data_IF_277333292197
#
_entry.id   IF_277333292197
#
_cell.length_a   1.000
_cell.length_b   1.000
_cell.length_c   1.000
_cell.angle_alpha   90.00
_cell.angle_beta   90.00
_cell.angle_gamma   90.00
#
_symmetry.space_group_name_H-M   'P 1'
#
loop_
_entity.id
_entity.type
_entity.pdbx_description
1 polymer ?
#
# COMPACT_ATOMS: atom_id res chain seq x y z
N UNK A 1 -44.55 -7.14 13.86
CA UNK A 1 -45.00 -6.45 13.05
C UNK A 1 -43.93 -6.59 11.73
N UNK A 2 -42.76 -6.53 11.66
CA UNK A 2 -41.90 -6.76 10.44
C UNK A 2 -42.29 -8.02 9.47
N UNK A 3 -42.45 -9.24 10.55
CA UNK A 3 -43.53 -10.37 9.38
C UNK A 3 -44.65 -9.39 8.71
N UNK A 4 -45.47 -8.55 8.58
CA UNK A 4 -46.83 -8.01 8.31
C UNK A 4 -46.57 -7.41 7.06
N UNK A 5 -45.03 -7.18 6.92
CA UNK A 5 -45.08 -5.61 5.74
C UNK A 5 -45.03 -6.65 4.37
N UNK A 6 -45.04 -6.31 3.39
CA UNK A 6 -44.85 -6.17 2.00
C UNK A 6 -43.48 -6.36 1.32
N UNK A 7 -42.74 -7.82 0.44
CA UNK A 7 -41.88 -8.03 0.77
C UNK A 7 -40.71 -7.05 0.27
N UNK A 8 -41.55 -5.93 -0.22
CA UNK A 8 -40.30 -4.80 -1.04
C UNK A 8 -39.94 -3.67 0.00
N UNK A 9 -41.01 -3.40 1.14
CA UNK A 9 -40.70 -2.70 2.07
C UNK A 9 -39.83 -3.17 2.67
N UNK A 10 -39.95 -4.38 3.15
CA UNK A 10 -38.44 -5.41 3.62
C UNK A 10 -37.23 -4.98 3.15
N UNK A 11 -37.37 -5.23 1.82
CA UNK A 11 -36.05 -5.41 1.25
C UNK A 11 -35.70 -3.55 1.36
N UNK A 12 -36.11 -2.66 1.44
CA UNK A 12 -36.25 -1.23 1.68
C UNK A 12 -35.44 -1.17 3.28
N UNK A 13 -36.08 -1.56 4.23
CA UNK A 13 -35.77 -1.85 5.43
C UNK A 13 -34.57 -2.51 5.41
N UNK A 14 -33.68 -3.74 4.72
CA UNK A 14 -33.03 -4.44 4.57
C UNK A 14 -31.50 -3.28 4.43
N UNK A 15 -32.15 -2.73 3.30
CA UNK A 15 -31.15 -1.58 1.93
C UNK A 15 -30.20 -0.48 2.80
N UNK A 16 -31.48 -0.08 3.84
CA UNK A 16 -31.10 1.10 5.18
C UNK A 16 -29.81 0.19 6.13
N UNK A 17 -29.51 -1.45 6.10
CA UNK A 17 -28.55 -1.64 7.47
C UNK A 17 -27.24 -0.74 6.83
N UNK A 18 -26.47 -0.63 8.17
CA UNK A 18 -25.41 0.07 8.07
C UNK A 18 -24.21 -0.67 8.62
N UNK A 19 -24.63 -1.78 9.57
CA UNK A 19 -23.81 -3.34 10.25
C UNK A 19 -24.16 -4.34 9.91
N UNK A 20 -23.24 -5.34 9.79
CA UNK A 20 -23.02 -6.62 9.66
C UNK A 20 -23.96 -7.63 10.94
N UNK A 21 -23.73 -6.71 12.01
CA UNK A 21 -24.64 -7.28 13.38
C UNK A 21 -25.98 -7.22 13.33
N UNK A 22 -26.74 -5.81 12.26
CA UNK A 22 -27.58 -5.77 12.35
C UNK A 22 -28.57 -6.81 11.61
N UNK A 23 -27.85 -7.07 10.67
CA UNK A 23 -28.33 -7.94 9.29
C UNK A 23 -28.22 -9.38 10.07
N UNK A 24 -27.04 -10.02 10.74
CA UNK A 24 -27.33 -11.11 11.60
C UNK A 24 -28.76 -11.05 12.71
N UNK A 25 -28.86 -10.10 13.01
CA UNK A 25 -29.51 -9.97 14.12
C UNK A 25 -30.98 -9.86 13.60
N UNK A 26 -31.48 -9.12 12.20
CA UNK A 26 -32.88 -9.05 11.56
C UNK A 26 -32.85 -10.63 10.82
N UNK A 27 -31.68 -11.27 10.40
CA UNK A 27 -31.78 -12.84 9.92
C UNK A 27 -32.20 -13.72 10.96
N UNK A 28 -32.02 -13.49 12.12
CA UNK A 28 -32.40 -14.70 13.14
C UNK A 28 -33.64 -14.14 13.66
N UNK A 29 -34.47 -12.95 13.26
CA UNK A 29 -35.96 -12.35 13.99
C UNK A 29 -36.97 -13.70 13.22
N UNK A 30 -37.22 -14.11 11.96
CA UNK A 30 -38.23 -15.07 11.58
C UNK A 30 -37.45 -15.78 10.10
N UNK A 31 -38.49 -16.82 9.77
CA UNK A 31 -37.61 -17.97 8.43
C UNK A 31 -37.53 -16.55 7.38
N UNK A 32 -38.77 -15.35 6.80
CA UNK A 32 -38.87 -14.49 5.96
C UNK A 32 -37.66 -13.75 5.94
N UNK A 33 -37.34 -13.32 7.01
CA UNK A 33 -36.33 -11.87 7.46
C UNK A 33 -34.78 -13.21 6.92
N UNK A 34 -34.80 -14.41 7.31
CA UNK A 34 -33.73 -15.12 7.24
C UNK A 34 -33.66 -15.26 5.54
N UNK A 35 -34.64 -15.27 4.68
CA UNK A 35 -34.08 -15.81 3.27
C UNK A 35 -34.09 -14.14 2.92
N UNK A 36 -34.85 -13.24 2.81
CA UNK A 36 -34.28 -11.76 2.65
C UNK A 36 -32.79 -11.50 2.44
N UNK A 37 -32.57 -11.53 4.04
CA UNK A 37 -31.17 -11.43 4.44
C UNK A 37 -29.92 -12.44 3.97
N UNK A 38 -30.44 -13.39 2.82
CA UNK A 38 -29.86 -14.38 1.77
C UNK A 38 -29.20 -13.97 0.59
N UNK A 39 -29.71 -12.37 0.44
CA UNK A 39 -30.08 -11.88 -0.81
C UNK A 39 -28.46 -11.71 -1.22
N UNK A 40 -27.95 -12.64 -2.54
CA UNK A 40 -26.83 -11.50 -2.65
C UNK A 40 -26.45 -10.16 -2.94
N UNK A 41 -27.29 -9.56 -3.39
CA UNK A 41 -27.16 -8.03 -4.11
C UNK A 41 -27.35 -7.36 -2.66
N UNK A 42 -28.41 -7.74 -1.30
CA UNK A 42 -28.27 -7.24 -0.70
C UNK A 42 -26.97 -7.21 0.18
N UNK A 43 -26.40 -8.28 0.39
CA UNK A 43 -25.14 -8.21 0.98
C UNK A 43 -23.97 -7.59 0.50
N UNK A 44 -23.82 -7.60 -1.07
CA UNK A 44 -23.10 -6.81 -1.63
C UNK A 44 -23.15 -5.60 -1.49
N UNK A 45 -24.12 -5.06 -1.08
CA UNK A 45 -24.80 -3.50 -1.42
C UNK A 45 -24.16 -3.05 0.15
N UNK A 46 -24.74 -4.16 1.36
CA UNK A 46 -24.54 -3.66 2.69
C UNK A 46 -22.80 -3.91 2.79
N UNK A 47 -21.71 -4.55 1.57
CA UNK A 47 -20.56 -4.72 2.30
C UNK A 47 -19.97 -4.10 1.40
N UNK A 48 -20.51 -3.03 0.46
CA UNK A 48 -19.83 -2.07 -0.49
C UNK A 48 -20.08 -0.35 1.02
N UNK A 49 -21.20 -0.62 1.29
CA UNK A 49 -21.58 0.18 2.67
C UNK A 49 -20.24 0.15 3.70
N UNK A 50 -19.91 -0.54 4.23
CA UNK A 50 -19.00 -0.93 5.24
C UNK A 50 -17.41 -0.61 5.16
N UNK A 51 -17.55 -0.54 3.53
CA UNK A 51 -15.93 0.07 2.88
C UNK A 51 -16.38 1.64 2.36
N UNK A 52 -17.50 2.09 2.58
CA UNK A 52 -17.50 3.53 2.01
C UNK A 52 -16.54 4.21 2.41
N UNK A 53 -15.53 4.83 1.46
CA UNK A 53 -14.50 5.51 1.92
C UNK A 53 -15.07 7.46 2.74
N UNK A 54 -15.86 7.80 2.35
CA UNK A 54 -16.07 9.49 2.97
C UNK A 54 -16.64 9.44 4.04
N UNK A 55 -17.20 8.32 4.58
CA UNK A 55 -17.71 8.51 6.11
C UNK A 55 -17.11 8.13 7.02
N UNK A 56 -15.90 7.13 6.61
CA UNK A 56 -15.55 6.04 7.43
C UNK A 56 -13.51 6.11 7.41
N UNK A 57 -13.52 7.15 7.33
CA UNK A 57 -12.37 7.12 7.25
C UNK A 57 -10.83 6.66 8.37
N UNK A 58 -11.53 6.42 9.38
CA UNK A 58 -10.77 6.19 10.79
C UNK A 58 -11.14 4.79 10.98
N UNK A 59 -11.99 4.18 10.17
CA UNK A 59 -13.31 2.88 10.80
C UNK A 59 -12.50 1.82 10.58
N UNK A 60 -11.63 1.37 9.61
CA UNK A 60 -11.29 -0.21 9.36
C UNK A 60 -9.19 -0.09 9.46
N UNK A 61 -9.06 0.83 10.58
CA UNK A 61 -8.06 0.51 11.38
C UNK A 61 -8.22 0.12 12.95
N UNK A 62 -9.66 -0.14 13.60
CA UNK A 62 -9.97 -0.92 14.88
C UNK A 62 -10.14 -2.23 14.29
N UNK A 63 -9.86 -3.49 14.98
CA UNK A 63 -9.68 -4.74 14.84
C UNK A 63 -11.12 -5.31 14.87
N UNK A 64 -12.15 -4.36 15.64
CA UNK A 64 -13.69 -5.30 15.88
C UNK A 64 -13.91 -5.01 14.40
N UNK A 65 -14.04 -3.99 13.63
CA UNK A 65 -15.06 -3.64 11.88
C UNK A 65 -13.98 -4.61 10.93
N UNK A 66 -12.84 -5.22 11.09
CA UNK A 66 -12.26 -6.17 9.91
C UNK A 66 -12.56 -7.25 10.36
N UNK A 67 -12.40 -7.53 11.56
CA UNK A 67 -13.30 -9.08 11.74
C UNK A 67 -14.60 -8.89 11.28
N UNK A 68 -15.78 -8.33 11.79
CA UNK A 68 -16.87 -8.11 10.96
C UNK A 68 -17.01 -8.45 9.78
N UNK A 69 -15.95 -7.54 9.07
CA UNK A 69 -15.97 -7.86 7.40
C UNK A 69 -15.74 -9.02 7.33
N UNK A 70 -14.67 -9.71 7.78
CA UNK A 70 -14.06 -11.14 7.50
C UNK A 70 -15.16 -12.23 7.89
N UNK A 71 -15.96 -11.94 8.81
CA UNK A 71 -17.45 -12.92 9.37
C UNK A 71 -18.24 -12.66 8.45
N UNK A 72 -18.67 -11.70 8.00
CA UNK A 72 -19.10 -11.00 6.42
C UNK A 72 -18.70 -12.04 5.49
N UNK A 73 -17.90 -11.87 5.11
CA UNK A 73 -17.34 -12.47 3.84
C UNK A 73 -17.20 -14.15 3.80
N UNK A 74 -16.87 -14.75 5.03
CA UNK A 74 -17.98 -16.21 5.22
C UNK A 74 -19.12 -16.23 5.23
N UNK A 75 -19.94 -15.70 5.67
CA UNK A 75 -21.62 -15.76 5.92
C UNK A 75 -21.65 -15.88 4.17
N UNK A 76 -21.43 -14.25 3.96
CA UNK A 76 -21.98 -13.95 2.88
C UNK A 76 -21.69 -14.86 1.58
N UNK A 77 -20.67 -15.28 1.30
CA UNK A 77 -19.72 -16.24 0.17
C UNK A 77 -19.44 -15.47 -0.52
N UNK A 78 -19.23 -13.73 -0.26
CA UNK A 78 -18.65 -13.20 -1.73
C UNK A 78 -17.22 -13.49 -1.79
N UNK A 79 -16.77 -12.69 -2.88
CA UNK A 79 -15.81 -12.84 -3.35
C UNK A 79 -15.36 -11.03 -3.81
N UNK A 80 -14.79 -10.96 -2.74
CA UNK A 80 -14.64 -9.13 -2.54
C UNK A 80 -13.05 -8.63 -3.79
N UNK A 81 -13.80 -8.38 -5.26
CA UNK A 81 -12.82 -8.19 -6.45
C UNK A 81 -13.48 -6.97 -6.70
N UNK A 82 -14.32 -6.30 -6.26
CA UNK A 82 -14.63 -4.79 -6.84
C UNK A 82 -13.67 -3.84 -6.56
N UNK A 83 -13.25 -3.18 -7.75
CA UNK A 83 -12.23 -1.98 -7.14
C UNK A 83 -12.48 -1.19 -6.84
N UNK A 84 -13.70 -0.75 -6.25
CA UNK A 84 -13.83 0.09 -4.92
C UNK A 84 -13.53 -0.64 -3.82
N UNK A 85 -13.59 -2.09 -3.39
CA UNK A 85 -13.02 -2.78 -2.28
C UNK A 85 -11.77 -2.34 -2.00
N UNK A 86 -10.79 -2.91 -3.25
CA UNK A 86 -9.72 -3.08 -3.69
C UNK A 86 -8.59 -1.43 -3.55
N UNK A 87 -9.46 -0.49 -3.49
CA UNK A 87 -8.93 1.20 -3.32
C UNK A 87 -8.82 1.13 -1.98
N UNK A 88 -9.86 0.60 -1.31
CA UNK A 88 -10.40 1.10 0.04
C UNK A 88 -9.40 -0.06 1.34
N UNK A 89 -9.17 -1.14 0.55
CA UNK A 89 -8.18 -2.01 1.03
C UNK A 89 -7.65 -1.89 1.27
N UNK A 90 -6.55 -1.29 0.10
CA UNK A 90 -5.26 -1.01 -0.45
C UNK A 90 -4.86 0.61 0.58
N UNK A 91 -5.67 1.44 0.92
CA UNK A 91 -6.00 2.54 1.73
C UNK A 91 -5.75 2.50 3.35
N UNK A 92 -6.71 1.68 3.50
CA UNK A 92 -7.26 1.31 4.91
C UNK A 92 -6.52 0.61 5.86
N UNK A 93 -6.45 -0.89 5.11
CA UNK A 93 -6.07 -2.14 6.21
C UNK A 93 -4.50 -1.94 6.47
N UNK A 94 -4.01 -1.81 7.23
CA UNK A 94 -2.78 -2.31 7.39
C UNK A 94 -2.55 -3.80 7.37
N UNK A 95 -1.26 -4.05 7.14
CA UNK A 95 -0.65 -4.80 6.69
C UNK A 95 -0.98 -6.14 8.22
N UNK A 96 -0.76 -5.32 9.02
CA UNK A 96 -0.78 -6.49 10.70
C UNK A 96 -1.88 -6.87 10.80
N UNK A 97 -3.31 -6.67 10.25
CA UNK A 97 -4.31 -7.19 10.07
C UNK A 97 -4.52 -8.68 9.52
N UNK A 98 -3.68 -9.13 8.33
CA UNK A 98 -3.60 -10.03 8.20
C UNK A 98 -2.72 -11.08 8.84
N UNK A 99 -2.29 -10.54 9.64
CA UNK A 99 -0.73 -10.90 10.63
C UNK A 99 -1.37 -11.42 11.85
N UNK A 100 -1.72 -10.64 12.54
CA UNK A 100 -1.92 -10.99 14.06
C UNK A 100 -3.56 -11.31 14.26
N UNK A 101 -3.86 -11.44 13.65
CA UNK A 101 -5.78 -11.46 13.77
C UNK A 101 -5.47 -13.49 13.37
N UNK A 102 -6.39 -13.53 14.62
CA UNK A 102 -6.70 -15.06 14.60
C UNK A 102 -7.94 -15.39 13.88
N UNK A 103 -7.96 -15.78 12.87
CA UNK A 103 -8.37 -15.81 11.82
C UNK A 103 -8.95 -17.65 12.37
N UNK A 104 -10.41 -17.65 12.61
CA UNK A 104 -11.06 -19.05 12.76
C UNK A 104 -11.25 -20.16 10.92
N UNK A 105 -10.94 -19.32 10.16
CA UNK A 105 -10.93 -19.98 8.77
C UNK A 105 -10.32 -19.50 7.81
N UNK A 106 -9.34 -20.38 7.30
CA UNK A 106 -8.02 -20.79 5.87
C UNK A 106 -8.79 -20.03 5.06
N UNK A 107 -10.26 -19.91 4.33
CA UNK A 107 -10.86 -19.84 3.27
C UNK A 107 -10.61 -18.11 3.20
N UNK A 108 -10.93 -17.72 4.28
CA UNK A 108 -11.44 -16.10 4.42
C UNK A 108 -10.46 -15.46 4.03
N UNK A 109 -8.99 -16.19 5.01
CA UNK A 109 -7.67 -15.71 4.80
C UNK A 109 -7.29 -15.74 3.75
N UNK A 110 -7.28 -16.84 2.61
CA UNK A 110 -6.77 -16.68 0.71
C UNK A 110 -8.23 -16.01 0.13
N UNK A 111 -9.24 -15.45 0.54
CA UNK A 111 -10.05 -14.30 0.24
C UNK A 111 -9.69 -13.19 -0.26
N UNK A 112 -8.78 -13.06 1.04
CA UNK A 112 -8.35 -11.63 1.42
C UNK A 112 -7.41 -11.55 1.41
N UNK A 113 -5.98 -12.54 1.36
CA UNK A 113 -5.16 -12.65 0.60
C UNK A 113 -5.05 -12.07 -0.28
N UNK A 114 -6.10 -13.22 -1.52
CA UNK A 114 -6.61 -12.75 -2.95
C UNK A 114 -7.36 -11.75 -3.70
N UNK A 115 -7.28 -10.68 -3.21
CA UNK A 115 -8.51 -9.47 -3.08
C UNK A 115 -7.38 -8.52 -4.34
N UNK A 116 -6.14 -8.34 -3.86
CA UNK A 116 -5.84 -7.52 -5.44
C UNK A 116 -4.65 -8.52 -6.08
N UNK A 117 -5.44 -9.61 -6.52
CA UNK A 117 -4.89 -10.32 -7.46
C UNK A 117 -5.50 -10.23 -8.77
N UNK A 118 -6.41 -9.29 -8.59
CA UNK A 118 -7.22 -8.99 -10.31
C UNK A 118 -6.77 -7.91 -10.97
N UNK A 119 -6.02 -7.32 -10.25
CA UNK A 119 -5.40 -5.99 -10.49
C UNK A 119 -3.64 -6.28 -10.66
N UNK A 120 -3.16 -7.25 -10.65
CA UNK A 120 -1.97 -7.67 -10.77
C UNK A 120 -1.49 -8.00 -12.10
N UNK A 121 0.00 -7.20 -12.87
CA UNK A 121 0.42 -7.20 -14.10
C UNK A 121 1.43 -8.47 -13.49
N UNK A 122 2.37 -8.89 -14.94
CA UNK A 122 3.37 -9.92 -14.41
C UNK A 122 4.36 -8.87 -14.65
N UNK A 123 5.43 -9.35 -13.67
CA UNK A 123 7.22 -8.92 -13.46
C UNK A 123 8.05 -9.51 -14.05
N UNK A 124 8.83 -9.47 -14.51
CA UNK A 124 10.11 -10.38 -14.94
C UNK A 124 11.58 -9.73 -14.32
N UNK A 125 10.92 -9.46 -12.53
CA UNK A 125 11.30 -8.77 -11.81
C UNK A 125 12.57 -10.08 -10.65
N UNK A 126 13.53 -9.52 -10.03
CA UNK A 126 14.64 -10.45 -9.21
C UNK A 126 14.12 -9.98 -8.37
N UNK A 127 12.89 -9.91 -7.35
CA UNK A 127 12.56 -9.12 -6.16
C UNK A 127 13.59 -9.17 -5.17
N UNK A 128 14.53 -7.98 -5.20
CA UNK A 128 15.28 -7.51 -4.12
C UNK A 128 16.66 -9.54 -4.61
N UNK A 129 16.84 -9.32 -5.67
CA UNK A 129 18.24 -10.22 -5.88
C UNK A 129 17.36 -11.86 -5.44
N UNK A 130 16.19 -12.05 -4.99
CA UNK A 130 15.90 -13.33 -5.15
C UNK A 130 15.27 -13.51 -6.47
N UNK A 131 15.73 -14.45 -7.02
CA UNK A 131 15.22 -15.15 -8.50
C UNK A 131 13.58 -15.74 -7.90
N UNK A 132 13.01 -15.11 -8.75
CA UNK A 132 11.79 -15.59 -9.08
C UNK A 132 11.33 -16.60 -10.10
N UNK A 133 10.54 -17.68 -10.19
CA UNK A 133 10.57 -18.10 -11.38
C UNK A 133 8.73 -17.70 -11.76
N UNK A 134 7.69 -16.85 -11.15
CA UNK A 134 6.90 -17.13 -11.34
C UNK A 134 6.29 -15.36 -10.96
N UNK A 135 6.16 -14.33 -11.05
CA UNK A 135 5.82 -13.54 -10.35
C UNK A 135 5.01 -12.48 -10.88
N UNK A 136 3.84 -12.41 -9.93
CA UNK A 136 2.62 -10.90 -10.57
C UNK A 136 2.94 -9.81 -9.50
N UNK A 137 2.69 -8.50 -10.05
CA UNK A 137 2.83 -7.70 -8.70
C UNK A 137 1.56 -6.65 -9.15
N UNK A 138 0.99 -6.90 -7.86
CA UNK A 138 -0.02 -5.96 -7.66
C UNK A 138 0.81 -3.93 -6.85
N UNK A 139 0.85 -3.35 -8.18
CA UNK A 139 1.45 -1.58 -7.75
C UNK A 139 -0.18 -0.82 -6.95
N UNK A 140 0.16 -0.73 -6.30
CA UNK A 140 -0.65 0.26 -5.52
C UNK A 140 -1.14 1.29 -5.89
N UNK A 141 -2.10 1.78 -6.50
CA UNK A 141 -2.13 3.34 -7.11
C UNK A 141 -2.06 4.67 -5.87
N UNK A 142 -2.39 4.54 -4.75
CA UNK A 142 -2.84 5.03 -4.19
C UNK A 142 -2.31 4.68 -2.21
N UNK A 143 -1.33 3.71 -2.29
CA UNK A 143 -0.62 2.96 -1.26
C UNK A 143 0.67 2.95 -1.13
N UNK A 144 1.79 2.57 0.19
CA UNK A 144 2.43 2.15 0.56
C UNK A 144 3.12 1.09 0.24
N UNK A 145 2.93 0.21 -0.02
CA UNK A 145 3.01 -1.24 0.07
C UNK A 145 2.67 -1.79 -1.50
N UNK A 146 3.39 -2.65 -1.26
CA UNK A 146 3.82 -3.58 -2.72
C UNK A 146 3.26 -5.11 -2.69
N UNK A 147 2.30 -6.00 -3.41
CA UNK A 147 1.70 -7.31 -3.40
C UNK A 147 2.29 -7.85 -4.26
N UNK A 148 3.12 -8.92 -3.75
CA UNK A 148 3.62 -9.70 -5.01
C UNK A 148 2.78 -11.48 -4.81
N UNK A 149 2.96 -11.75 -5.89
CA UNK A 149 1.84 -13.51 -5.83
C UNK A 149 2.94 -14.45 -6.43
N UNK A 150 2.55 -15.65 -5.96
CA UNK A 150 3.23 -16.59 -6.68
C UNK A 150 4.35 -16.89 -6.48
N UNK A 151 5.55 -16.53 -5.64
CA UNK A 151 6.47 -16.35 -5.54
C UNK A 151 7.23 -17.22 -4.89
N UNK A 152 8.22 -17.80 -5.61
CA UNK A 152 9.15 -18.40 -5.27
C UNK A 152 10.19 -18.82 -5.12
N UNK A 153 10.58 -18.64 -3.50
CA UNK A 153 12.27 -18.46 -3.15
C UNK A 153 12.46 -19.52 -2.43
N UNK A 154 14.00 -19.43 -2.57
CA UNK A 154 14.61 -20.87 -1.81
C UNK A 154 13.92 -21.83 -1.72
N UNK A 155 13.49 -22.65 -2.84
CA UNK A 155 12.64 -24.01 -2.74
C UNK A 155 11.14 -23.82 -1.98
N UNK A 156 11.10 -22.53 -1.35
CA UNK A 156 9.52 -22.11 -0.94
C UNK A 156 8.73 -21.36 -1.53
N UNK A 157 7.72 -22.25 -1.69
CA UNK A 157 6.33 -21.44 -2.44
C UNK A 157 5.89 -20.56 -1.33
N UNK A 158 5.70 -19.06 -1.54
CA UNK A 158 4.74 -18.03 -1.43
C UNK A 158 3.35 -18.23 -1.99
N UNK A 159 2.27 -18.00 -1.47
CA UNK A 159 1.12 -17.32 -1.83
C UNK A 159 1.29 -16.19 -2.37
N UNK A 160 1.83 -15.00 -1.52
CA UNK A 160 1.68 -13.91 -1.75
C UNK A 160 2.43 -13.11 -0.41
N UNK A 161 3.47 -12.29 -0.92
CA UNK A 161 4.62 -11.19 -0.20
C UNK A 161 3.88 -10.13 0.21
N UNK A 162 4.23 -9.26 1.13
CA UNK A 162 3.48 -7.88 1.59
C UNK A 162 4.71 -7.41 1.47
N UNK A 163 4.76 -6.48 1.15
CA UNK A 163 6.13 -5.53 1.26
C UNK A 163 5.78 -4.14 1.56
N UNK A 164 6.61 -4.11 2.86
CA UNK A 164 6.24 -2.12 2.96
C UNK A 164 7.45 -1.44 3.56
N UNK A 165 7.69 -0.32 3.02
CA UNK A 165 9.18 -0.16 3.24
C UNK A 165 9.91 -0.35 4.33
N UNK A 166 9.25 -0.98 5.84
CA UNK A 166 10.72 -1.30 6.45
C UNK A 166 10.24 -2.29 6.68
N UNK A 167 9.11 -3.37 5.81
CA UNK A 167 8.63 -4.42 6.58
C UNK A 167 8.47 -5.54 5.67
N UNK A 168 8.96 -6.86 5.25
CA UNK A 168 7.86 -7.80 4.83
C UNK A 168 7.19 -8.71 5.31
N UNK A 169 6.53 -9.35 5.07
CA UNK A 169 5.50 -10.35 5.52
C UNK A 169 5.59 -11.29 4.15
N UNK A 170 6.04 -12.75 4.16
CA UNK A 170 5.14 -13.10 3.41
C UNK A 170 4.09 -14.66 4.04
N UNK A 171 3.54 -15.06 2.71
CA UNK A 171 2.52 -16.35 3.00
C UNK A 171 2.98 -17.71 2.67
N UNK A 172 2.83 -18.70 3.33
CA UNK A 172 3.10 -20.39 2.75
C UNK A 172 2.00 -20.16 1.89
N UNK A 173 1.67 -20.91 1.25
CA UNK A 173 0.59 -22.05 0.73
C UNK A 173 0.23 -23.09 1.35
N UNK A 174 0.21 -22.85 2.90
CA UNK A 174 0.56 -24.79 3.63
C UNK A 174 -1.10 -24.57 4.22
N UNK A 175 -2.15 -24.18 3.61
CA UNK A 175 -3.17 -24.44 4.12
C UNK A 175 -3.89 -23.26 5.32
N UNK A 176 -2.68 -23.59 6.24
CA UNK A 176 -2.95 -22.05 7.28
C UNK A 176 -2.60 -20.81 7.19
N UNK A 177 -1.37 -20.98 5.99
CA UNK A 177 -1.77 -19.15 5.24
C UNK A 177 0.57 -19.17 6.40
N UNK A 178 1.37 -20.25 7.09
CA UNK A 178 2.16 -19.54 7.75
C UNK A 178 3.24 -18.10 7.59
N UNK A 179 3.43 -17.61 8.87
CA UNK A 179 3.96 -16.75 7.97
C UNK A 179 5.05 -16.18 8.62
N UNK A 180 5.82 -15.53 7.69
CA UNK A 180 7.17 -15.52 7.52
C UNK A 180 7.59 -13.57 7.65
N UNK A 181 8.64 -13.48 8.45
CA UNK A 181 8.96 -11.67 8.39
C UNK A 181 10.09 -11.65 8.21
N UNK A 182 10.53 -10.49 7.38
CA UNK A 182 11.69 -9.83 6.73
C UNK A 182 11.96 -8.24 6.70
N UNK A 183 12.66 -8.00 6.73
CA UNK A 183 13.00 -6.36 6.75
C UNK A 183 13.96 -6.02 4.99
N UNK A 184 13.52 -5.03 4.14
CA UNK A 184 13.99 -4.79 3.30
C UNK A 184 15.51 -4.16 3.43
N UNK A 185 16.84 -4.59 2.77
CA UNK A 185 17.51 -4.02 2.63
C UNK A 185 17.70 -3.32 0.79
N UNK A 186 18.05 -2.01 1.20
CA UNK A 186 18.15 -1.08 0.11
C UNK A 186 19.60 -0.90 -0.32
N UNK A 187 19.91 -0.57 -1.72
CA UNK A 187 21.53 -0.31 -2.19
C UNK A 187 21.19 1.10 -2.87
N UNK A 188 22.52 1.97 -3.21
CA UNK A 188 22.50 3.00 -3.83
C UNK A 188 23.35 2.70 -4.83
N UNK A 189 23.43 3.18 -6.03
CA UNK A 189 24.05 2.17 -7.07
C UNK A 189 25.64 2.75 -7.19
N UNK A 190 26.68 1.71 -6.24
CA UNK A 190 27.82 1.63 -6.36
C UNK A 190 28.68 1.54 -4.66
N UNK A 191 27.73 2.08 -3.82
CA UNK A 191 28.60 1.79 -2.53
C UNK A 191 27.72 1.02 -1.65
N UNK A 192 27.91 -0.60 -1.13
CA UNK A 192 27.79 -1.05 -0.27
C UNK A 192 27.29 -0.76 1.10
N UNK A 193 26.50 -0.33 2.30
CA UNK A 193 25.62 -1.45 2.46
C UNK A 193 24.54 -1.24 3.07
N UNK A 194 23.26 -1.93 2.84
CA UNK A 194 22.37 -1.94 4.02
C UNK A 194 21.85 -1.14 5.14
N UNK A 195 21.45 0.19 4.34
CA UNK A 195 21.20 1.24 5.27
C UNK A 195 19.56 1.55 5.17
N UNK A 196 19.15 1.28 6.49
CA UNK A 196 17.57 1.57 6.87
C UNK A 196 17.39 3.08 6.82
N UNK A 197 16.14 3.63 6.84
CA UNK A 197 15.89 4.97 6.80
C UNK A 197 16.40 6.17 7.75
N UNK A 198 16.45 5.10 9.07
CA UNK A 198 17.35 5.44 10.14
C UNK A 198 18.33 6.28 10.10
N UNK A 199 19.16 5.22 9.54
CA UNK A 199 20.48 5.41 9.69
C UNK A 199 20.84 6.62 8.42
N UNK A 200 20.09 6.80 7.06
CA UNK A 200 20.14 8.38 6.30
C UNK A 200 19.80 9.75 7.15
N UNK A 201 18.71 9.44 7.66
CA UNK A 201 18.29 11.04 8.64
C UNK A 201 17.38 10.16 9.94
N UNK A 202 17.55 11.68 10.39
CA UNK A 202 16.70 11.23 11.53
C UNK A 202 15.26 12.18 11.60
N UNK A 203 14.26 12.02 11.76
CA UNK A 203 12.95 13.13 11.78
C UNK A 203 12.61 13.44 12.90
N UNK A 204 11.93 14.22 13.26
CA UNK A 204 11.15 14.88 14.35
C UNK A 204 10.18 14.38 14.78
N UNK A 205 9.47 14.31 13.30
CA UNK A 205 7.92 14.26 12.82
C UNK A 205 7.95 13.34 11.68
N UNK A 206 7.00 11.81 11.67
CA UNK A 206 6.45 11.42 10.78
C UNK A 206 5.16 11.18 10.25
N UNK A 207 4.78 11.28 9.18
CA UNK A 207 3.58 11.09 8.70
C UNK A 207 3.01 10.56 7.39
N UNK A 208 2.78 9.10 7.84
CA UNK A 208 1.98 8.62 6.67
C UNK A 208 0.90 9.17 6.11
N UNK A 209 1.46 9.59 5.07
CA UNK A 209 -0.47 10.31 3.76
C UNK A 209 0.37 11.33 3.00
N UNK A 210 -0.07 11.19 1.83
CA UNK A 210 -0.35 11.75 0.91
C UNK A 210 -1.02 13.20 0.75
N UNK A 211 0.19 13.84 1.22
CA UNK A 211 0.45 15.12 0.94
C UNK A 211 0.90 15.11 -0.66
N UNK A 212 -0.32 15.30 -1.53
CA UNK A 212 -0.91 15.86 -2.75
C UNK A 212 0.80 16.73 -2.88
N UNK A 213 1.77 16.32 -3.27
CA UNK A 213 3.05 17.38 -3.74
C UNK A 213 2.36 18.41 -5.14
N UNK A 214 2.75 19.18 -4.50
CA UNK A 214 1.82 20.65 -5.21
C UNK A 214 2.38 20.11 -7.14
N UNK A 215 1.56 19.89 -7.87
CA UNK A 215 2.03 19.25 -9.50
C UNK A 215 2.50 20.60 -9.55
N UNK A 216 3.78 20.67 -9.55
CA UNK A 216 4.35 21.43 -9.72
C UNK A 216 4.52 21.11 -11.86
N UNK A 217 3.62 22.05 -12.73
CA UNK A 217 3.26 21.81 -14.16
C UNK A 217 4.78 23.04 -13.86
N UNK A 218 5.77 22.54 -14.18
CA UNK A 218 6.96 22.91 -14.39
C UNK A 218 6.74 23.51 -16.16
N UNK A 219 6.41 24.34 -16.52
CA UNK A 219 6.09 25.05 -18.10
C UNK A 219 7.56 25.34 -17.89
N UNK A 220 8.55 24.66 -18.28
CA UNK A 220 9.81 25.23 -18.87
C UNK A 220 10.01 26.45 -19.57
N UNK A 221 9.08 27.84 -19.14
CA UNK A 221 9.55 29.02 -20.28
C UNK A 221 10.55 29.59 -19.48
N UNK A 222 12.03 28.83 -19.46
CA UNK A 222 13.29 29.82 -18.91
C UNK A 222 14.31 29.92 -20.67
N UNK A 223 14.16 30.86 -20.89
CA UNK A 223 15.29 31.28 -22.05
C UNK A 223 16.24 31.62 -21.66
N UNK A 224 17.02 30.46 -21.98
CA UNK A 224 18.85 30.45 -21.70
C UNK A 224 19.99 30.90 -22.75
N UNK A 225 20.15 32.52 -22.77
CA UNK A 225 21.16 32.78 -23.22
C UNK A 225 22.27 31.88 -23.25
N UNK A 226 22.72 31.97 -24.73
CA UNK A 226 23.78 31.23 -25.09
C UNK A 226 25.45 31.96 -24.54
N UNK A 227 25.78 31.25 -23.70
CA UNK A 227 27.29 31.55 -23.24
C UNK A 227 27.90 30.38 -22.46
N UNK A 228 28.08 29.19 -23.16
CA UNK A 228 29.68 28.48 -22.68
C UNK A 228 29.61 27.79 -21.30
N UNK A 229 29.19 26.26 -21.18
CA UNK A 229 29.96 25.63 -19.97
C UNK A 229 29.69 23.79 -20.51
N UNK A 230 30.64 23.13 -20.31
CA UNK A 230 30.58 21.79 -20.87
C UNK A 230 29.57 20.77 -21.04
N UNK A 231 29.21 20.25 -21.94
CA UNK A 231 28.01 19.53 -22.22
C UNK A 231 28.24 18.03 -21.22
N UNK A 232 27.38 18.41 -20.43
CA UNK A 232 26.47 17.05 -19.59
C UNK A 232 24.90 16.98 -20.17
N UNK A 233 25.22 15.91 -21.38
CA UNK A 233 24.19 15.76 -22.02
C UNK A 233 22.91 15.17 -21.59
N UNK A 234 22.36 15.38 -20.60
CA UNK A 234 21.48 15.00 -19.82
C UNK A 234 20.32 14.37 -21.31
N UNK A 235 20.40 13.09 -20.93
CA UNK A 235 19.57 12.63 -22.00
C UNK A 235 17.97 13.38 -22.20
N UNK A 236 17.30 14.00 -23.13
CA UNK A 236 16.16 14.16 -22.69
C UNK A 236 14.99 12.92 -22.97
N UNK A 237 14.61 12.49 -21.69
CA UNK A 237 13.68 11.62 -21.12
C UNK A 237 12.70 11.73 -21.86
N UNK A 238 12.14 10.40 -22.59
CA UNK A 238 10.77 10.28 -23.23
C UNK A 238 9.34 10.82 -22.83
N UNK A 239 8.74 11.62 -23.29
CA UNK A 239 7.67 12.32 -22.80
C UNK A 239 6.67 10.90 -22.20
N UNK A 240 7.05 11.12 -21.08
CA UNK A 240 5.96 10.35 -20.12
C UNK A 240 4.62 9.98 -20.00
N UNK A 241 3.71 9.12 -20.54
CA UNK A 241 1.92 8.61 -20.54
C UNK A 241 1.46 9.70 -19.28
N UNK A 242 0.85 10.55 -19.30
CA UNK A 242 -0.04 11.47 -19.06
C UNK A 242 -0.87 11.26 -17.41
N UNK A 243 -0.90 9.43 -17.33
CA UNK A 243 -1.64 8.94 -16.00
C UNK A 243 -1.48 8.53 -15.03
N UNK A 244 -0.03 8.71 -14.71
CA UNK A 244 0.88 8.40 -13.60
C UNK A 244 1.79 8.90 -12.83
N UNK A 245 0.78 9.43 -11.80
CA UNK A 245 1.82 10.25 -10.40
C UNK A 245 2.09 9.51 -9.81
N UNK A 246 3.32 10.00 -8.97
CA UNK A 246 4.49 9.08 -8.26
C UNK A 246 3.46 8.76 -7.24
N UNK A 247 3.46 7.53 -6.63
CA UNK A 247 3.38 7.15 -5.41
C UNK A 247 3.63 8.04 -4.28
N UNK A 248 3.42 8.69 -3.22
CA UNK A 248 4.09 9.09 -2.40
C UNK A 248 3.61 8.90 -1.33
N UNK A 249 4.41 7.58 -0.64
CA UNK A 249 4.98 6.36 0.34
C UNK A 249 4.89 7.05 1.82
N UNK A 250 5.77 8.51 1.79
CA UNK A 250 6.17 9.10 3.67
C UNK A 250 6.69 10.12 2.88
N UNK A 251 6.39 10.82 4.10
CA UNK A 251 6.98 12.57 4.71
C UNK A 251 7.32 12.42 5.81
N UNK A 252 8.55 13.05 5.76
CA UNK A 252 9.37 12.89 7.63
C UNK A 252 9.20 14.92 7.21
N UNK A 253 9.08 15.36 8.79
CA UNK A 253 9.22 16.49 8.93
C UNK A 253 10.50 16.70 10.03
N UNK A 254 11.28 17.67 9.96
CA UNK A 254 12.70 18.50 10.79
C UNK A 254 13.65 17.46 10.92
N UNK A 255 13.70 17.19 9.43
CA UNK A 255 14.87 15.93 9.37
C UNK A 255 16.55 16.66 9.77
N UNK A 256 17.65 15.34 9.98
CA UNK A 256 18.74 15.77 10.35
C UNK A 256 19.17 14.72 9.15
N UNK A 257 20.36 15.01 8.17
CA UNK A 257 21.01 14.00 7.21
C UNK A 257 22.07 13.80 8.61
N UNK A 258 22.06 11.82 8.58
CA UNK A 258 23.19 11.35 9.53
C UNK A 258 24.49 10.73 8.63
N UNK A 259 24.51 10.80 7.27
CA UNK A 259 25.15 10.41 6.69
C UNK A 259 25.46 11.52 4.97
N UNK A 260 26.29 11.38 4.83
CA UNK A 260 26.64 12.17 3.50
C UNK A 260 26.66 11.26 2.29
N UNK A 261 25.41 12.34 1.24
CA UNK A 261 24.95 11.73 0.27
C UNK A 261 25.54 12.42 -0.98
N UNK A 262 26.73 11.34 -1.71
CA UNK A 262 27.62 12.09 -2.90
C UNK A 262 26.46 12.71 -3.94
N UNK A 263 25.53 11.85 -4.81
CA UNK A 263 24.33 12.55 -5.54
C UNK A 263 23.74 13.50 -4.00
N UNK A 264 24.16 15.02 -5.31
CA UNK A 264 23.73 15.65 -4.91
C UNK A 264 24.19 16.74 -3.78
N UNK A 265 25.08 16.62 -3.31
CA UNK A 265 26.21 17.39 -2.32
C UNK A 265 25.95 17.24 -0.80
N UNK A 266 25.15 16.46 -0.51
CA UNK A 266 24.43 16.63 0.57
C UNK A 266 25.18 16.06 1.49
N UNK A 267 25.55 17.14 3.03
CA UNK A 267 26.62 16.80 3.99
C UNK A 267 25.82 16.25 5.02
N UNK A 268 26.29 15.49 6.20
CA UNK A 268 26.10 15.07 6.90
C UNK A 268 25.78 16.12 8.33
N UNK A 269 24.31 16.01 8.93
CA UNK A 269 24.34 17.55 9.44
C UNK A 269 23.00 18.38 9.26
N UNK A 270 23.40 18.09 7.87
CA UNK A 270 22.23 19.35 7.12
C UNK A 270 21.18 18.78 7.94
N UNK A 271 20.20 20.29 7.74
CA UNK A 271 18.54 20.51 8.61
C UNK A 271 18.08 20.56 6.82
N UNK A 272 16.93 19.76 7.11
CA UNK A 272 15.68 19.58 5.63
C UNK A 272 14.49 19.27 6.53
N UNK A 273 13.78 20.84 5.69
CA UNK A 273 12.40 21.12 6.63
C UNK A 273 11.64 19.70 6.11
N UNK A 274 11.85 18.83 5.00
CA UNK A 274 10.78 18.15 4.57
C UNK A 274 11.65 16.68 3.81
N UNK A 275 11.55 15.36 4.18
CA UNK A 275 12.08 14.60 2.34
C UNK A 275 10.72 13.59 2.63
N UNK A 276 11.08 13.96 1.29
CA UNK A 276 9.87 13.20 0.16
C UNK A 276 10.06 11.32 0.55
N UNK A 277 9.27 10.27 0.23
CA UNK A 277 10.01 9.29 -0.10
C UNK A 277 8.92 8.89 -1.17
N UNK A 278 8.71 8.26 -2.50
CA UNK A 278 7.62 8.15 -3.14
C UNK A 278 8.79 7.18 -4.31
N UNK A 279 7.84 6.44 -4.97
CA UNK A 279 8.26 5.30 -5.80
C UNK A 279 8.83 5.68 -7.06
N UNK A 280 9.71 5.74 -7.82
CA UNK A 280 10.16 6.27 -9.27
C UNK A 280 9.97 4.92 -10.68
N UNK A 281 9.36 5.45 -11.03
CA UNK A 281 8.95 4.17 -12.01
C UNK A 281 9.98 4.21 -12.80
N UNK A 282 10.58 4.83 -13.58
CA UNK A 282 11.54 4.75 -14.42
C UNK A 282 12.74 3.63 -14.16
N UNK A 283 13.33 3.62 -13.08
CA UNK A 283 14.24 2.81 -12.67
C UNK A 283 13.86 1.92 -11.61
N UNK A 284 12.97 1.45 -11.32
CA UNK A 284 12.22 0.66 -10.29
C UNK A 284 12.85 1.10 -8.92
N UNK A 285 12.71 2.02 -8.61
CA UNK A 285 13.67 2.81 -7.54
C UNK A 285 12.86 3.66 -5.94
N UNK A 286 12.99 2.97 -5.13
CA UNK A 286 12.62 4.79 -4.07
C UNK A 286 13.34 5.61 -4.09
N UNK A 287 12.88 6.51 -4.45
CA UNK A 287 13.29 8.20 -4.45
C UNK A 287 12.74 8.94 -3.15
N UNK A 288 14.29 9.08 -2.41
CA UNK A 288 14.54 10.12 -0.95
C UNK A 288 14.67 11.17 -1.87
N UNK A 289 13.78 12.20 -1.25
CA UNK A 289 13.87 13.57 -2.01
C UNK A 289 13.33 14.51 -0.62
N UNK A 290 15.39 15.21 -0.46
CA UNK A 290 15.72 16.32 0.09
C UNK A 290 15.01 17.83 0.26
N UNK A 291 14.40 18.65 0.88
CA UNK A 291 13.89 19.78 0.97
C UNK A 291 13.74 20.35 1.90
N UNK A 292 14.32 21.85 1.54
CA UNK A 292 14.41 22.85 2.21
C UNK A 292 13.50 24.07 2.18
N UNK A 293 12.51 24.83 2.72
CA UNK A 293 11.78 26.00 2.93
C UNK A 293 12.57 27.22 2.56
N UNK A 294 12.37 27.56 1.10
CA UNK A 294 12.49 29.21 0.78
C UNK A 294 12.03 30.29 1.71
N UNK A 295 12.80 31.32 0.63
CA UNK A 295 12.59 32.77 1.64
C UNK A 295 11.07 33.00 1.52
N UNK A 296 10.48 32.57 0.46
CA UNK A 296 8.72 32.63 0.22
C UNK A 296 7.86 31.27 0.49
N UNK A 297 8.38 30.62 1.64
CA UNK A 297 7.91 29.11 1.81
C UNK A 297 7.54 28.63 0.98
N UNK A 298 8.31 28.60 -0.57
CA UNK A 298 8.43 27.69 -1.27
C UNK A 298 9.56 25.82 -0.83
N UNK A 299 9.06 25.21 -1.07
CA UNK A 299 9.69 23.69 -1.36
C UNK A 299 10.85 23.57 -2.44
N UNK A 300 11.91 24.00 -1.71
CA UNK A 300 13.44 24.04 -2.90
C UNK A 300 13.74 22.70 -2.56
N UNK A 301 13.92 21.90 -3.92
CA UNK A 301 14.66 20.40 -3.51
C UNK A 301 16.12 21.02 -3.96
N UNK A 302 16.89 20.25 -2.99
CA UNK A 302 18.60 20.03 -2.55
C UNK A 302 18.93 19.08 -3.07
N UNK A 303 18.30 18.23 -2.77
CA UNK A 303 18.84 16.82 -3.39
C UNK A 303 18.16 15.44 -3.41
N UNK A 304 18.67 14.47 -4.26
CA UNK A 304 17.72 12.83 -3.82
C UNK A 304 18.82 11.82 -4.04
N UNK A 305 18.37 10.44 -3.46
CA UNK A 305 18.83 9.40 -2.91
C UNK A 305 18.19 8.09 -3.88
N UNK A 306 18.45 7.66 -4.99
CA UNK A 306 17.60 6.49 -5.32
C UNK A 306 18.27 5.34 -4.84
N UNK A 307 17.34 4.30 -4.29
CA UNK A 307 17.42 3.41 -3.68
C UNK A 307 16.83 2.01 -4.61
N UNK A 308 17.56 1.08 -4.96
CA UNK A 308 17.50 0.26 -5.20
C UNK A 308 17.07 -1.18 -4.41
N UNK A 309 16.08 -1.77 -4.12
CA UNK A 309 15.93 -3.20 -3.20
C UNK A 309 16.88 -4.35 -3.45
N UNK A 310 18.08 -4.79 -2.66
CA UNK A 310 18.97 -5.05 -2.59
C UNK A 310 18.71 -6.60 -2.33
N UNK A 311 18.00 -7.05 -1.02
CA UNK A 311 18.07 -8.47 -0.57
C UNK A 311 16.95 -8.21 0.56
N UNK A 312 16.35 -9.41 0.67
CA UNK A 312 15.56 -9.26 1.93
C UNK A 312 15.85 -10.19 3.12
N UNK A 313 16.24 -9.53 4.12
CA UNK A 313 16.81 -10.05 5.53
C UNK A 313 15.76 -10.63 6.20
N UNK A 314 14.95 -12.00 6.07
CA UNK A 314 14.31 -12.48 6.83
C UNK A 314 14.88 -12.78 8.14
N UNK A 315 13.80 -12.69 9.34
CA UNK A 315 13.79 -12.72 10.57
C UNK A 315 13.88 -14.25 10.57
N UNK A 316 15.21 -14.59 11.15
CA UNK A 316 15.34 -16.58 11.51
C UNK A 316 14.79 -16.33 12.58
N UNK A 317 13.56 -17.31 12.46
CA UNK A 317 13.44 -17.85 14.15
C UNK A 317 14.27 -18.43 14.98
N UNK A 318 15.20 -18.06 15.87
CA UNK A 318 15.09 -18.74 16.73
C UNK A 318 14.68 -19.57 17.46
N UNK A 319 14.16 -20.61 16.71
CA UNK A 319 13.52 -21.98 17.25
C UNK A 319 12.07 -21.69 18.55
#
# INVERSE_FOLDING_TARGET
MLSLLPTELLYQVFDQLESYKDLTNLSFACQRTFVISQGTSLRLKLFKKLFHVEQNKDLLQDNETFTQICNFIEAAKINPKSNSIIEVMEQQVKTSHFVKYQYPNAIVKGKILDIFRSKCQQVKDNLANVTVSKTTRHITQSGSRRVYYDVTVDKTKYKCIFYDLKKVVAFVDDNFYTTHYGKMQFKDEGIVSDVSWSTIFNSKKDQVNNIVLPSSDLLFSGSFSDKILPSTQIQATPKTPSDWKPCLLHTFQGCVLQTNVRKGCLTKNQLFDYIFVYENRHDDAICVEFCSTGEFNELIPRGYLLMKEHAIQWNTSTI
#
